data_IF_752959541893
#
_entry.id   IF_752959541893
#
_cell.length_a   1.000
_cell.length_b   1.000
_cell.length_c   1.000
_cell.angle_alpha   90.00
_cell.angle_beta   90.00
_cell.angle_gamma   90.00
#
_symmetry.space_group_name_H-M   'P 1'
#
loop_
_entity.id
_entity.type
_entity.pdbx_description
1 polymer ?
#
# COMPACT_ATOMS: atom_id res chain seq x y z
N UNK A 1 30.53 -16.53 0.34
CA UNK A 1 29.95 -15.60 -0.31
C UNK A 1 29.79 -16.62 -1.68
N UNK A 2 28.26 -16.26 -1.93
CA UNK A 2 27.41 -16.92 -3.14
C UNK A 2 28.19 -16.30 -4.15
N UNK A 3 29.10 -17.09 -5.35
CA UNK A 3 29.23 -16.43 -6.73
C UNK A 3 27.42 -15.58 -6.91
N UNK A 4 27.45 -14.62 -8.45
CA UNK A 4 26.52 -14.08 -8.55
C UNK A 4 25.68 -14.97 -9.52
N UNK A 5 24.72 -15.83 -9.40
CA UNK A 5 24.23 -16.29 -10.84
C UNK A 5 23.58 -15.70 -11.37
N UNK A 6 23.75 -15.58 -12.87
CA UNK A 6 22.60 -15.30 -14.20
C UNK A 6 21.47 -15.18 -13.88
N UNK A 7 20.60 -14.79 -14.79
CA UNK A 7 18.79 -15.22 -14.47
C UNK A 7 19.16 -16.81 -15.23
N UNK A 8 18.23 -17.68 -15.03
CA UNK A 8 18.17 -18.73 -15.30
C UNK A 8 16.55 -19.01 -15.88
N UNK A 9 16.12 -19.75 -16.45
CA UNK A 9 14.61 -20.57 -16.99
C UNK A 9 14.09 -20.71 -16.09
N UNK A 10 12.95 -20.48 -15.47
CA UNK A 10 11.92 -20.46 -14.36
C UNK A 10 12.82 -20.15 -13.09
N UNK A 11 13.34 -19.42 -13.08
CA UNK A 11 13.57 -18.31 -11.71
C UNK A 11 12.68 -17.26 -11.59
N UNK A 12 11.88 -17.26 -9.95
CA UNK A 12 11.08 -16.36 -9.71
C UNK A 12 11.87 -15.30 -9.02
N UNK A 13 11.21 -14.18 -8.89
CA UNK A 13 11.51 -13.08 -8.37
C UNK A 13 10.49 -12.63 -7.78
N UNK A 14 10.41 -12.37 -6.35
CA UNK A 14 9.46 -11.91 -5.67
C UNK A 14 9.94 -10.91 -4.93
N UNK A 15 9.42 -9.61 -5.21
CA UNK A 15 9.55 -8.37 -4.17
C UNK A 15 8.40 -7.84 -3.52
N UNK A 16 8.81 -8.05 -2.04
CA UNK A 16 8.23 -8.00 -0.97
C UNK A 16 8.05 -5.93 -0.71
N UNK A 17 7.09 -5.51 -0.74
CA UNK A 17 6.89 -3.88 -0.41
C UNK A 17 6.13 -3.53 0.74
N UNK A 18 6.58 -3.45 1.95
CA UNK A 18 5.97 -3.01 3.05
C UNK A 18 5.76 -0.83 2.93
N UNK A 19 4.87 -0.14 3.19
CA UNK A 19 4.98 0.82 3.76
C UNK A 19 3.47 1.46 4.26
N UNK A 20 4.14 2.09 5.74
CA UNK A 20 3.90 2.55 6.70
C UNK A 20 3.14 4.33 6.53
N UNK A 21 2.05 4.63 6.94
CA UNK A 21 1.36 5.74 6.77
C UNK A 21 0.66 5.80 8.58
N UNK A 22 0.96 7.40 8.86
CA UNK A 22 0.31 7.48 9.97
C UNK A 22 -1.20 8.67 9.09
N UNK A 23 -2.19 8.26 9.62
CA UNK A 23 -3.48 9.41 9.26
C UNK A 23 -3.19 10.36 10.21
N UNK A 24 -3.13 11.74 10.02
CA UNK A 24 -2.55 12.86 10.79
C UNK A 24 -3.90 14.02 10.77
N UNK A 25 -5.04 13.55 9.48
CA UNK A 25 -6.05 14.31 9.47
C UNK A 25 -6.96 13.60 8.59
N UNK A 26 -8.11 13.01 9.52
CA UNK A 26 -8.84 11.82 9.33
C UNK A 26 -10.21 12.28 8.32
N UNK A 27 -10.35 13.82 8.50
CA UNK A 27 -11.27 14.51 7.55
C UNK A 27 -10.70 14.59 5.59
N UNK A 28 -9.70 15.14 5.81
CA UNK A 28 -8.79 14.76 4.49
C UNK A 28 -8.50 13.76 4.09
N UNK A 29 -8.49 12.70 4.99
CA UNK A 29 -7.66 11.34 4.52
C UNK A 29 -9.62 10.89 3.84
N UNK A 30 -10.39 10.90 4.72
CA UNK A 30 -11.79 10.66 3.72
C UNK A 30 -11.87 11.04 2.88
N UNK A 31 -11.87 12.48 2.85
CA UNK A 31 -12.24 13.55 1.33
C UNK A 31 -11.21 13.05 0.52
N UNK A 32 -10.23 12.67 0.56
CA UNK A 32 -9.16 12.56 -0.38
C UNK A 32 -9.60 10.93 -0.81
N UNK A 33 -9.39 9.89 0.20
CA UNK A 33 -10.22 8.35 -0.57
C UNK A 33 -11.51 8.95 -1.25
N UNK A 34 -12.49 9.57 -1.13
CA UNK A 34 -13.92 9.45 -1.94
C UNK A 34 -13.85 10.50 -2.99
N UNK A 35 -13.09 11.40 -3.69
CA UNK A 35 -12.52 12.09 -4.52
C UNK A 35 -12.17 10.79 -5.43
N UNK A 36 -10.86 9.99 -4.79
CA UNK A 36 -10.44 8.65 -5.45
C UNK A 36 -11.34 8.01 -5.69
N UNK A 37 -12.25 7.40 -5.15
CA UNK A 37 -13.34 6.70 -5.34
C UNK A 37 -14.83 7.06 -6.45
N UNK A 38 -14.60 8.17 -6.37
CA UNK A 38 -15.92 8.83 -7.61
C UNK A 38 -15.01 9.00 -8.70
N UNK A 39 -13.78 9.32 -8.99
CA UNK A 39 -13.02 8.87 -9.77
C UNK A 39 -13.18 7.63 -11.25
N UNK A 40 -13.45 6.81 -9.69
CA UNK A 40 -13.21 5.49 -10.47
C UNK A 40 -14.64 4.99 -10.60
N UNK A 41 -15.68 5.56 -9.91
CA UNK A 41 -16.61 5.36 -10.30
C UNK A 41 -17.70 6.21 -10.51
N UNK A 42 -17.47 6.85 -12.00
CA UNK A 42 -18.10 8.40 -12.42
C UNK A 42 -19.59 7.93 -12.75
N UNK A 43 -20.64 8.41 -11.81
CA UNK A 43 -21.80 8.33 -11.63
C UNK A 43 -22.63 8.00 -10.51
N UNK A 44 -22.18 7.73 -9.79
CA UNK A 44 -22.43 8.00 -8.40
C UNK A 44 -22.52 9.45 -7.51
N UNK A 45 -23.88 9.69 -6.94
CA UNK A 45 -23.60 10.58 -5.88
C UNK A 45 -23.04 10.55 -4.88
N UNK A 46 -22.60 11.92 -4.11
CA UNK A 46 -21.63 12.49 -3.14
C UNK A 46 -22.33 11.30 -2.08
N UNK A 47 -23.74 11.58 -1.80
CA UNK A 47 -24.19 10.40 -0.42
C UNK A 47 -23.75 8.93 -0.53
N UNK A 48 -23.78 8.46 -2.17
CA UNK A 48 -23.55 7.18 -2.54
C UNK A 48 -22.07 6.72 -1.86
N UNK A 49 -21.13 7.64 -3.07
CA UNK A 49 -19.49 8.14 -2.22
C UNK A 49 -19.37 8.13 -0.79
N UNK A 50 -20.09 8.71 0.03
CA UNK A 50 -20.09 9.22 1.30
C UNK A 50 -20.17 7.78 2.18
N UNK A 51 -21.46 6.98 1.91
CA UNK A 51 -21.88 5.16 2.36
C UNK A 51 -20.46 4.36 1.95
N UNK A 52 -19.99 4.58 0.67
CA UNK A 52 -19.25 3.18 -0.12
C UNK A 52 -17.66 3.42 0.76
N UNK A 53 -17.61 4.90 0.95
CA UNK A 53 -16.09 5.11 1.53
C UNK A 53 -16.54 5.76 3.58
N UNK A 54 -16.67 5.00 4.32
CA UNK A 54 -17.29 5.16 5.47
C UNK A 54 -16.48 4.95 6.52
N UNK A 55 -15.43 4.40 6.26
CA UNK A 55 -14.37 3.71 7.49
C UNK A 55 -12.65 3.78 7.02
N UNK A 56 -11.99 3.69 7.67
CA UNK A 56 -10.63 3.91 7.06
C UNK A 56 -10.23 2.51 6.44
N UNK A 57 -11.11 1.15 6.26
CA UNK A 57 -10.31 0.23 5.10
C UNK A 57 -10.98 0.66 4.65
N UNK A 58 -12.24 1.16 3.86
CA UNK A 58 -12.63 1.50 2.90
C UNK A 58 -11.77 2.33 1.98
N UNK A 59 -11.32 3.84 2.96
CA UNK A 59 -10.74 4.72 2.22
C UNK A 59 -9.46 3.94 2.00
N UNK A 60 -8.62 3.31 2.33
CA UNK A 60 -7.57 2.74 2.46
C UNK A 60 -7.61 1.99 0.92
N UNK A 61 -8.61 1.12 0.94
CA UNK A 61 -8.81 0.71 -0.49
C UNK A 61 -8.99 1.33 -1.81
N UNK A 62 -9.59 2.53 -1.37
CA UNK A 62 -10.04 3.18 -2.63
C UNK A 62 -8.66 4.03 -3.11
N UNK A 63 -7.89 4.44 -1.62
CA UNK A 63 -6.47 4.87 -2.95
C UNK A 63 -5.90 3.67 -3.35
N UNK A 64 -5.59 2.82 -2.92
CA UNK A 64 -4.76 1.67 -3.31
C UNK A 64 -5.55 1.23 -5.03
N UNK A 65 -7.01 1.15 -5.09
CA UNK A 65 -6.92 0.82 -6.22
C UNK A 65 -7.13 1.72 -7.20
N UNK A 66 -7.02 3.25 -6.71
CA UNK A 66 -6.67 4.32 -7.69
C UNK A 66 -5.36 4.88 -7.88
N UNK A 67 -4.65 4.35 -7.36
CA UNK A 67 -2.95 5.11 -7.35
C UNK A 67 -2.26 3.54 -7.25
N UNK A 68 -2.55 2.71 -6.98
CA UNK A 68 -1.65 1.46 -6.64
C UNK A 68 -0.56 1.43 -5.50
N UNK A 69 -1.15 2.52 -4.18
CA UNK A 69 -0.71 2.91 -3.20
C UNK A 69 -1.45 3.89 -2.57
N UNK A 70 -1.14 3.47 -0.99
CA UNK A 70 -1.61 4.69 0.07
C UNK A 70 -1.46 5.99 -0.49
N UNK A 71 -0.15 6.14 -0.77
CA UNK A 71 0.60 7.99 -1.11
C UNK A 71 1.26 7.78 -2.34
N UNK A 72 0.26 8.32 -3.38
CA UNK A 72 0.63 8.09 -4.71
C UNK A 72 2.23 8.99 -4.94
N UNK A 73 2.07 10.30 -4.25
CA UNK A 73 3.17 11.52 -4.92
C UNK A 73 4.27 11.09 -3.87
N UNK A 74 4.43 9.70 -3.02
CA UNK A 74 5.54 9.85 -2.20
C UNK A 74 6.89 9.98 -3.45
N UNK A 75 7.24 11.01 -3.69
CA UNK A 75 8.54 11.21 -4.26
C UNK A 75 9.89 10.03 -3.31
N UNK A 76 11.10 9.94 -4.34
CA UNK A 76 12.24 8.97 -3.47
C UNK A 76 12.55 10.01 -2.66
N UNK A 77 11.98 9.79 -1.18
CA UNK A 77 12.83 10.92 -0.32
C UNK A 77 14.15 10.69 -0.13
N UNK A 78 15.02 11.78 -1.15
CA UNK A 78 16.43 11.78 -1.05
C UNK A 78 16.79 12.34 0.64
N UNK A 79 15.72 13.00 1.09
CA UNK A 79 15.47 13.24 3.05
C UNK A 79 14.43 12.18 3.08
N UNK A 80 15.06 10.99 3.87
CA UNK A 80 14.04 10.28 4.51
C UNK A 80 13.47 11.18 5.90
N UNK A 81 12.25 11.49 5.69
CA UNK A 81 11.56 12.26 6.87
C UNK A 81 12.56 11.81 8.21
N UNK A 82 13.20 12.50 9.25
CA UNK A 82 13.65 12.26 10.77
C UNK A 82 12.92 11.01 11.30
N UNK A 83 12.54 9.86 12.23
CA UNK A 83 12.05 9.25 12.71
C UNK A 83 10.53 10.09 13.54
N UNK A 84 9.93 9.78 13.55
CA UNK A 84 8.65 10.47 14.11
C UNK A 84 8.22 11.60 13.93
N UNK A 85 8.92 12.68 13.01
CA UNK A 85 8.44 13.64 12.06
C UNK A 85 6.98 13.19 11.17
N UNK A 86 6.01 13.86 11.59
CA UNK A 86 5.09 13.90 10.81
C UNK A 86 4.88 15.35 9.78
N UNK A 87 3.84 14.94 8.78
CA UNK A 87 4.03 16.13 7.60
C UNK A 87 2.51 16.61 7.31
N UNK A 88 2.42 17.47 8.51
CA UNK A 88 0.75 17.63 9.26
C UNK A 88 -0.17 17.97 7.58
N UNK A 89 0.83 18.95 6.54
CA UNK A 89 -0.33 19.86 5.87
C UNK A 89 -0.44 19.02 4.37
N UNK A 90 -0.33 17.52 4.14
CA UNK A 90 -0.47 16.98 3.20
C UNK A 90 -1.72 16.96 2.64
N UNK A 91 -2.27 16.69 1.26
CA UNK A 91 -3.67 16.80 0.87
C UNK A 91 -4.08 15.99 1.01
N UNK A 92 -3.70 14.17 1.23
CA UNK A 92 -4.38 13.39 1.33
C UNK A 92 -4.79 12.95 2.96
N UNK A 93 -4.04 13.69 4.16
CA UNK A 93 -4.38 13.48 5.63
C UNK A 93 -2.93 12.55 5.71
N UNK A 94 -2.54 12.00 5.36
CA UNK A 94 -1.67 10.99 5.57
C UNK A 94 -0.21 11.03 5.07
N UNK A 95 0.43 11.31 6.78
CA UNK A 95 2.02 11.59 6.73
C UNK A 95 2.63 10.04 6.32
N UNK A 96 3.49 9.55 5.30
CA UNK A 96 4.62 8.56 5.45
C UNK A 96 4.82 8.35 6.81
N UNK A 97 5.51 7.13 7.53
CA UNK A 97 5.99 6.65 8.41
C UNK A 97 6.74 5.50 8.16
N UNK A 98 7.68 5.35 7.16
CA UNK A 98 8.47 4.11 6.82
C UNK A 98 8.20 3.43 5.24
N UNK A 99 9.29 2.47 4.81
CA UNK A 99 9.00 1.47 3.43
C UNK A 99 10.14 1.13 3.84
N UNK A 100 9.75 -0.34 3.83
CA UNK A 100 11.08 -1.31 3.50
C UNK A 100 10.73 -2.20 1.49
N UNK A 101 12.07 -2.47 1.52
CA UNK A 101 11.61 -3.76 0.38
C UNK A 101 12.70 -4.49 0.11
N UNK A 102 12.08 -5.97 0.16
CA UNK A 102 12.94 -6.96 -0.13
C UNK A 102 12.75 -7.37 -1.36
N UNK A 103 14.03 -7.99 -1.63
CA UNK A 103 14.18 -8.56 -3.27
C UNK A 103 14.30 -10.26 -2.81
N UNK A 104 13.22 -11.34 -3.12
CA UNK A 104 13.74 -12.56 -2.58
C UNK A 104 14.01 -13.46 -4.40
N UNK A 105 15.00 -13.61 -4.14
CA UNK A 105 14.86 -14.84 -5.66
C UNK A 105 14.73 -16.57 -5.29
N UNK A 106 14.05 -16.78 -6.14
CA UNK A 106 13.23 -18.11 -5.55
C UNK A 106 12.83 -18.38 -4.21
N UNK A 107 11.51 -17.52 -4.34
CA UNK A 107 10.84 -17.73 -3.15
C UNK A 107 10.23 -19.10 -2.79
N UNK A 108 10.12 -19.26 -1.52
CA UNK A 108 9.81 -20.53 -1.88
C UNK A 108 8.06 -21.01 -1.65
N UNK A 109 6.96 -20.11 -1.95
CA UNK A 109 5.84 -19.73 -2.15
C UNK A 109 5.25 -18.83 -2.65
N UNK A 110 6.08 -18.82 -3.80
CA UNK A 110 5.90 -17.83 -4.85
C UNK A 110 3.93 -17.39 -5.29
N UNK A 111 3.84 -16.32 -5.44
CA UNK A 111 2.25 -16.24 -5.90
C UNK A 111 2.49 -16.57 -6.99
N UNK A 112 1.52 -18.15 -7.66
CA UNK A 112 0.76 -18.57 -8.70
C UNK A 112 -0.43 -17.87 -9.40
N UNK A 113 0.11 -17.19 -10.58
CA UNK A 113 -0.36 -16.63 -11.79
C UNK A 113 -1.99 -15.44 -11.37
N UNK A 114 -2.71 -16.52 -10.74
CA UNK A 114 -4.06 -15.93 -10.25
C UNK A 114 -4.49 -16.67 -8.85
N UNK A 115 -4.68 -16.15 -7.64
CA UNK A 115 -4.59 -16.92 -6.85
C UNK A 115 -6.00 -17.93 -6.58
N UNK A 116 -5.60 -19.23 -6.51
CA UNK A 116 -6.22 -20.15 -5.95
C UNK A 116 -5.61 -20.73 -4.30
N UNK A 117 -5.81 -19.56 -3.05
CA UNK A 117 -5.53 -20.13 -2.20
C UNK A 117 -4.11 -20.46 -1.88
N UNK A 118 -3.12 -19.70 -1.73
CA UNK A 118 -1.80 -20.00 -0.98
C UNK A 118 -2.63 -20.55 0.42
N UNK A 119 -1.87 -21.85 0.92
CA UNK A 119 -2.81 -22.65 2.51
C UNK A 119 -2.62 -21.35 3.86
N UNK A 120 -2.10 -20.71 3.88
CA UNK A 120 -1.20 -19.75 4.72
C UNK A 120 -1.99 -18.51 4.16
N UNK A 121 -2.79 -17.47 5.24
CA UNK A 121 -2.73 -16.24 5.07
C UNK A 121 -1.42 -15.22 4.94
N UNK A 122 -1.02 -14.70 3.91
CA UNK A 122 0.51 -14.28 3.36
C UNK A 122 0.52 -13.05 4.52
N UNK A 123 -0.21 -12.56 4.97
CA UNK A 123 -0.19 -11.05 5.85
C UNK A 123 -0.79 -11.34 6.98
N UNK A 124 -0.71 -12.80 7.88
CA UNK A 124 -0.88 -13.16 9.23
C UNK A 124 0.48 -12.40 10.12
N UNK A 125 0.23 -11.48 10.79
CA UNK A 125 1.03 -11.25 11.88
C UNK A 125 1.73 -12.24 12.82
N UNK A 126 3.01 -12.28 13.24
CA UNK A 126 3.49 -12.50 13.81
C UNK A 126 2.73 -12.43 15.37
N UNK A 127 1.96 -13.72 16.13
CA UNK A 127 1.43 -13.22 17.55
C UNK A 127 2.69 -12.86 18.15
N UNK A 128 2.38 -11.58 18.89
CA UNK A 128 3.23 -10.99 19.69
C UNK A 128 3.68 -12.40 20.77
N UNK A 129 5.04 -12.51 20.93
CA UNK A 129 5.60 -13.29 21.80
C UNK A 129 6.06 -12.79 23.55
#
# INVERSE_FOLDING_TARGET
MDEPRGPVAGMTISLRTRRDVVVVDPDRFLAAARAAYRELNPGLTDAEVAEAVADVTDAAYALIERHGDLVPDLEPIDHRPLPGVRVPDRPDGLSPAGWVRELVVDEPKPLQDYGCTLPEDLFTLPTDT
#
